data_IF_046891211122
#
_entry.id   IF_046891211122
#
_cell.length_a   1.000
_cell.length_b   1.000
_cell.length_c   1.000
_cell.angle_alpha   90.00
_cell.angle_beta   90.00
_cell.angle_gamma   90.00
#
_symmetry.space_group_name_H-M   'P 1'
#
loop_
_entity.id
_entity.type
_entity.pdbx_description
1 polymer ?
#
# COMPACT_ATOMS: atom_id res chain seq x y z
N UNK A 1 38.17 -13.25 41.46
CA UNK A 1 38.70 -12.99 39.94
C UNK A 1 37.72 -12.03 39.58
N UNK A 2 37.75 -10.97 38.82
CA UNK A 2 37.08 -10.17 38.46
C UNK A 2 36.43 -9.97 37.12
N UNK A 3 35.20 -11.26 36.94
CA UNK A 3 34.79 -11.35 35.25
C UNK A 3 33.36 -10.52 35.13
N UNK A 4 33.17 -9.57 35.77
CA UNK A 4 31.82 -8.76 35.34
C UNK A 4 31.97 -7.12 35.55
N UNK A 5 32.73 -7.04 34.32
CA UNK A 5 32.48 -6.57 33.35
C UNK A 5 32.42 -6.33 32.04
N UNK A 6 31.43 -5.89 31.41
CA UNK A 6 31.30 -6.18 29.56
C UNK A 6 29.69 -6.80 29.23
N UNK A 7 28.91 -6.69 30.00
CA UNK A 7 27.47 -7.81 29.75
C UNK A 7 26.32 -6.39 29.21
N UNK A 8 26.77 -5.22 28.72
CA UNK A 8 26.21 -3.87 29.01
C UNK A 8 25.98 -3.15 27.66
N UNK A 9 25.74 -4.28 26.44
CA UNK A 9 25.88 -3.89 25.10
C UNK A 9 24.86 -4.70 24.09
N UNK A 10 24.13 -5.37 24.74
CA UNK A 10 23.44 -6.50 23.50
C UNK A 10 21.89 -6.02 23.37
N UNK A 11 21.49 -5.03 24.34
CA UNK A 11 20.30 -4.76 24.09
C UNK A 11 19.64 -3.61 23.39
N UNK A 12 20.14 -3.47 23.11
CA UNK A 12 20.22 -1.96 22.28
C UNK A 12 19.46 -2.15 20.86
N UNK A 13 19.58 -3.20 20.24
CA UNK A 13 19.02 -3.75 18.91
C UNK A 13 17.54 -4.72 19.38
N UNK A 14 16.55 -4.42 20.23
CA UNK A 14 15.38 -4.38 20.40
C UNK A 14 14.60 -3.80 18.98
N UNK A 15 14.67 -4.36 18.05
CA UNK A 15 13.45 -4.82 17.18
C UNK A 15 12.55 -3.57 17.36
N UNK A 16 12.63 -2.76 16.45
CA UNK A 16 11.13 -1.68 16.50
C UNK A 16 10.55 -2.52 15.69
N UNK A 17 9.37 -3.51 16.88
CA UNK A 17 8.25 -4.19 16.02
C UNK A 17 7.44 -3.14 15.82
N UNK A 18 6.85 -3.51 14.25
CA UNK A 18 6.00 -2.33 13.82
C UNK A 18 4.71 -2.16 14.64
N UNK A 19 3.98 -1.47 14.88
CA UNK A 19 2.70 -1.12 15.66
C UNK A 19 1.98 -1.98 15.23
N UNK A 20 1.34 -3.07 15.41
CA UNK A 20 0.22 -3.92 14.95
C UNK A 20 -0.90 -3.25 14.05
N UNK A 21 -1.21 -2.18 14.70
CA UNK A 21 -2.21 -1.28 14.17
C UNK A 21 -1.74 -0.58 13.08
N UNK A 22 -0.61 -0.35 12.90
CA UNK A 22 -0.22 0.46 11.47
C UNK A 22 -0.60 -0.53 10.31
N UNK A 23 -0.05 -1.86 10.24
CA UNK A 23 -0.43 -2.77 9.16
C UNK A 23 -2.07 -2.83 9.48
N UNK A 24 -2.72 -2.99 10.27
CA UNK A 24 -4.28 -3.17 10.16
C UNK A 24 -5.15 -1.68 9.25
N UNK A 25 -4.71 -0.85 9.75
CA UNK A 25 -4.94 0.66 9.02
C UNK A 25 -4.50 0.79 7.42
N UNK A 26 -3.40 -0.06 7.06
CA UNK A 26 -2.61 0.11 6.08
C UNK A 26 -3.66 -0.71 5.18
N UNK A 27 -3.93 -1.76 5.77
CA UNK A 27 -5.04 -2.86 4.83
C UNK A 27 -6.59 -2.30 4.82
N UNK A 28 -7.10 -1.61 5.44
CA UNK A 28 -8.74 -1.06 5.64
C UNK A 28 -8.29 -0.28 4.67
N UNK A 29 -7.45 0.82 4.48
CA UNK A 29 -7.25 1.83 3.26
C UNK A 29 -7.38 1.47 2.22
N UNK A 30 -6.21 0.10 1.77
CA UNK A 30 -6.60 -0.05 0.41
C UNK A 30 -7.64 -1.26 -0.25
N UNK A 31 -8.55 -1.49 0.82
CA UNK A 31 -10.01 -2.52 0.85
C UNK A 31 -10.49 -1.24 0.26
N UNK A 32 -10.80 0.07 1.11
CA UNK A 32 -11.51 0.67 0.21
C UNK A 32 -11.32 1.39 -1.15
N UNK A 33 -10.07 1.02 -1.13
CA UNK A 33 -9.35 2.09 -2.60
C UNK A 33 -9.94 0.99 -3.80
N UNK A 34 -9.68 -0.45 -3.29
CA UNK A 34 -10.39 -1.63 -4.42
C UNK A 34 -11.37 -1.39 -4.78
N UNK A 35 -12.33 -1.32 -3.39
CA UNK A 35 -13.53 -1.35 -3.62
C UNK A 35 -14.65 -0.15 -4.26
N UNK A 36 -13.55 0.99 -4.19
CA UNK A 36 -13.82 2.26 -5.17
C UNK A 36 -13.54 2.56 -6.53
N UNK A 37 -12.31 1.47 -7.13
CA UNK A 37 -11.85 0.87 -8.17
C UNK A 37 -12.88 0.09 -8.78
N UNK A 38 -13.14 -0.78 -8.53
CA UNK A 38 -14.35 -1.94 -9.01
C UNK A 38 -15.39 -1.02 -9.10
N UNK A 39 -16.40 -0.07 -8.22
CA UNK A 39 -17.38 0.47 -8.70
C UNK A 39 -17.01 1.43 -9.40
N UNK A 40 -16.10 1.98 -9.62
CA UNK A 40 -15.51 3.35 -10.80
C UNK A 40 -15.72 2.54 -12.04
N UNK A 41 -15.00 1.15 -12.19
CA UNK A 41 -14.61 0.12 -13.23
C UNK A 41 -16.67 0.22 -14.06
N UNK A 42 -16.87 -0.56 -12.93
CA UNK A 42 -18.17 -1.06 -13.48
C UNK A 42 -19.54 0.00 -14.25
N UNK A 43 -19.09 1.54 -13.57
CA UNK A 43 -19.82 2.98 -13.47
C UNK A 43 -19.04 3.09 -14.86
N UNK A 44 -18.09 2.93 -15.58
CA UNK A 44 -17.49 2.89 -17.13
C UNK A 44 -16.90 4.10 -16.51
N UNK A 45 -16.19 4.80 -15.23
CA UNK A 45 -15.74 5.58 -15.18
C UNK A 45 -13.79 5.55 -14.85
N UNK A 46 -13.51 5.68 -15.84
CA UNK A 46 -12.15 5.24 -16.55
C UNK A 46 -11.06 6.36 -15.25
N UNK A 47 -11.97 7.63 -16.26
CA UNK A 47 -11.01 8.99 -16.27
C UNK A 47 -11.09 9.14 -13.91
N UNK A 48 -11.68 8.87 -13.13
CA UNK A 48 -11.85 8.38 -11.72
C UNK A 48 -10.97 7.55 -11.20
N UNK A 49 -10.29 6.57 -11.97
CA UNK A 49 -9.36 5.21 -11.52
C UNK A 49 -8.59 6.15 -11.92
N UNK A 50 -7.52 7.06 -12.92
CA UNK A 50 -6.81 7.45 -13.07
C UNK A 50 -5.82 8.74 -12.24
N UNK A 51 -7.29 9.24 -11.98
CA UNK A 51 -7.53 10.63 -11.06
C UNK A 51 -7.09 10.06 -9.55
N UNK A 52 -7.67 9.20 -9.14
CA UNK A 52 -7.03 8.23 -8.19
C UNK A 52 -5.65 8.21 -7.82
N UNK A 53 -5.93 6.64 -8.61
CA UNK A 53 -4.01 6.25 -8.69
C UNK A 53 -3.72 7.14 -8.97
N UNK A 54 -3.31 8.16 -9.69
CA UNK A 54 -1.98 9.63 -9.55
C UNK A 54 -2.01 10.25 -8.21
N UNK A 55 -3.19 9.96 -6.91
CA UNK A 55 -2.90 10.49 -5.96
C UNK A 55 -2.29 9.51 -4.64
N UNK A 56 -2.21 7.77 -5.00
CA UNK A 56 -1.48 7.02 -4.30
C UNK A 56 -0.25 6.76 -4.91
N UNK A 57 1.06 6.42 -3.75
CA UNK A 57 2.44 5.97 -4.19
C UNK A 57 2.13 4.98 -5.05
N UNK A 58 3.13 5.42 -6.13
CA UNK A 58 2.79 4.06 -7.05
C UNK A 58 3.49 2.74 -6.33
N UNK A 59 4.01 2.92 -5.83
CA UNK A 59 4.50 1.30 -4.88
C UNK A 59 3.57 0.59 -4.33
N UNK A 60 2.17 1.26 -3.86
CA UNK A 60 1.23 1.07 -3.49
C UNK A 60 -0.08 -0.13 -4.98
N UNK A 61 0.23 1.02 -5.85
CA UNK A 61 -0.58 0.43 -6.73
C UNK A 61 0.35 -0.91 -7.34
N UNK A 62 1.47 -0.76 -7.30
CA UNK A 62 2.39 -2.23 -8.21
C UNK A 62 2.54 -3.14 -7.07
N UNK A 63 2.49 -3.27 -5.60
CA UNK A 63 2.16 -4.34 -4.76
C UNK A 63 0.86 -4.61 -5.00
N UNK A 64 -0.21 -4.14 -4.95
CA UNK A 64 -1.52 -4.48 -5.30
C UNK A 64 -1.97 -5.10 -6.83
N UNK A 65 -2.14 -6.23 -7.08
CA UNK A 65 -2.83 -6.74 -8.08
C UNK A 65 -3.79 -6.59 -8.69
N UNK A 66 -4.58 -6.10 -7.70
CA UNK A 66 -5.99 -5.68 -8.58
C UNK A 66 -5.95 -4.03 -8.53
N UNK A 67 -5.44 -3.14 -8.11
CA UNK A 67 -5.18 -2.08 -8.06
C UNK A 67 -4.54 -1.90 -9.57
N UNK A 68 -3.17 -2.31 -9.65
CA UNK A 68 -2.24 -1.93 -10.82
C UNK A 68 -3.22 -2.61 -11.94
N UNK A 69 -3.99 -4.01 -12.15
CA UNK A 69 -5.08 -4.13 -13.51
C UNK A 69 -5.79 -2.72 -13.86
N UNK A 70 -6.55 -2.45 -12.52
CA UNK A 70 -7.56 -1.43 -12.88
C UNK A 70 -6.48 -0.23 -13.09
N UNK A 71 -5.65 0.45 -12.98
CA UNK A 71 -5.09 1.66 -13.64
C UNK A 71 -4.38 1.14 -14.93
N UNK A 72 -4.05 -0.11 -15.15
CA UNK A 72 -3.74 -0.32 -16.01
C UNK A 72 -4.85 -0.55 -17.68
N UNK A 73 -5.81 -1.01 -17.77
CA UNK A 73 -6.97 -1.12 -18.02
C UNK A 73 -7.74 0.68 -18.53
N UNK A 74 -7.66 1.17 -16.72
CA UNK A 74 -8.50 2.23 -17.30
C UNK A 74 -7.43 3.17 -17.91
N UNK A 75 -6.03 2.97 -18.42
CA UNK A 75 -4.80 3.69 -19.14
C UNK A 75 -5.62 3.37 -20.52
N UNK A 76 -5.51 2.37 -20.92
CA UNK A 76 -5.99 1.51 -22.35
C UNK A 76 -7.61 2.09 -22.80
N UNK A 77 -8.17 2.26 -21.55
CA UNK A 77 -9.66 2.83 -21.93
C UNK A 77 -9.12 4.45 -21.99
N UNK A 78 -9.11 4.76 -21.52
CA UNK A 78 -8.97 6.66 -21.59
C UNK A 78 -7.89 7.46 -23.18
N UNK A 79 -7.25 6.25 -23.34
CA UNK A 79 -6.12 6.81 -24.53
C UNK A 79 -6.57 6.00 -25.74
N UNK A 80 -7.70 5.16 -25.50
CA UNK A 80 -8.76 4.12 -26.89
C UNK A 80 -9.67 5.23 -27.11
N UNK A 81 -10.23 6.54 -26.27
CA UNK A 81 -11.46 7.39 -26.82
C UNK A 81 -10.54 9.16 -27.31
#
# INVERSE_FOLDING_TARGET
MPWEKHRGRWTEIQHSRPDPNIHKLKVFRLEAIRAGFKKAWNDKNYAAILDVARKIPETVIQEDQQLLMWYDFSQTRVGEE
#
